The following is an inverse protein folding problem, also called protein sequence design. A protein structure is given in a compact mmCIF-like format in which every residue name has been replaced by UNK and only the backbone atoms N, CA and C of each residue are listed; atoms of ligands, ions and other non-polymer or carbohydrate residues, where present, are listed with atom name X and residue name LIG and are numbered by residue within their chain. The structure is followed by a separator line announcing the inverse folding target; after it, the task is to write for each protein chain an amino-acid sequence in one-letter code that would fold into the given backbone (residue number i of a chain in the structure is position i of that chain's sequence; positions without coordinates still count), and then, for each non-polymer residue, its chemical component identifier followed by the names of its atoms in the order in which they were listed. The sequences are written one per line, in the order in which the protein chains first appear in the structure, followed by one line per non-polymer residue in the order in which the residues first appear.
data_IF_236003659048
#
_entry.id   IF_236003659048
#
_cell.length_a   1.000
_cell.length_b   1.000
_cell.length_c   1.000
_cell.angle_alpha   90.00
_cell.angle_beta   90.00
_cell.angle_gamma   90.00
#
_symmetry.space_group_name_H-M   'P 1'
#
loop_
_entity.id
_entity.type
_entity.pdbx_description
1 polymer ?
#
# COMPACT_ATOMS: atom_id res chain seq x y z
N UNK A 1 -29.85 28.47 -12.56
CA UNK A 1 -28.61 28.34 -13.67
C UNK A 1 -27.47 27.34 -13.14
N UNK A 2 -27.94 25.87 -13.45
CA UNK A 2 -26.68 24.88 -12.48
C UNK A 2 -25.54 25.46 -12.83
N UNK A 3 -24.73 25.86 -12.24
CA UNK A 3 -22.70 26.32 -12.17
C UNK A 3 -22.61 24.68 -12.59
N UNK A 4 -22.19 24.42 -14.25
CA UNK A 4 -21.55 23.15 -14.11
C UNK A 4 -20.42 23.11 -13.43
N UNK A 5 -19.92 22.32 -12.05
CA UNK A 5 -18.92 21.68 -12.08
C UNK A 5 -17.84 21.73 -12.75
N UNK A 6 -16.68 22.44 -13.03
CA UNK A 6 -15.85 21.78 -14.30
C UNK A 6 -15.52 20.84 -13.58
N UNK A 7 -14.96 19.62 -14.12
CA UNK A 7 -14.39 18.20 -14.15
C UNK A 7 -12.65 18.72 -13.95
N UNK A 8 -12.73 18.81 -12.56
CA UNK A 8 -10.44 18.94 -12.30
C UNK A 8 -10.26 17.75 -13.29
N UNK A 9 -8.96 17.80 -13.94
CA UNK A 9 -8.36 17.18 -14.76
C UNK A 9 -7.55 16.02 -13.96
N UNK A 10 -7.84 15.00 -13.80
CA UNK A 10 -7.58 14.04 -13.20
C UNK A 10 -6.10 13.59 -12.10
N UNK A 11 -5.16 15.05 -12.72
CA UNK A 11 -3.78 15.25 -11.90
C UNK A 11 -3.44 16.55 -11.40
N UNK A 12 -4.65 16.99 -11.16
CA UNK A 12 -4.95 18.65 -11.03
C UNK A 12 -4.16 18.84 -9.74
N UNK A 13 -4.45 17.75 -8.39
CA UNK A 13 -4.21 17.83 -7.46
C UNK A 13 -3.04 16.64 -6.85
N UNK A 14 -1.79 16.36 -7.89
CA UNK A 14 -0.96 15.28 -7.87
C UNK A 14 0.41 15.83 -8.73
N UNK A 15 1.68 16.11 -8.07
CA UNK A 15 2.56 16.19 -8.22
C UNK A 15 2.94 14.68 -9.31
N UNK A 16 3.90 15.38 -10.79
CA UNK A 16 3.76 14.20 -11.29
C UNK A 16 5.56 14.91 -11.99
N UNK A 17 6.47 13.90 -11.25
CA UNK A 17 7.52 13.99 -11.42
C UNK A 17 8.60 13.47 -12.52
N UNK A 18 9.78 14.27 -13.10
CA UNK A 18 10.49 13.75 -14.31
C UNK A 18 10.83 12.39 -13.39
N UNK A 19 11.73 11.53 -14.34
CA UNK A 19 12.06 10.10 -14.16
C UNK A 19 13.05 10.09 -13.35
N UNK A 20 14.21 10.94 -13.74
CA UNK A 20 14.88 11.17 -12.24
C UNK A 20 15.11 13.04 -12.47
N UNK A 21 15.06 13.40 -11.49
CA UNK A 21 15.58 15.60 -11.34
C UNK A 21 16.73 15.35 -9.93
N UNK A 22 17.47 16.53 -10.21
CA UNK A 22 17.56 16.44 -8.59
C UNK A 22 18.59 15.48 -8.19
N UNK A 23 19.04 14.96 -8.59
CA UNK A 23 19.86 13.76 -8.31
C UNK A 23 21.43 13.78 -7.76
N UNK A 24 22.00 15.27 -7.72
CA UNK A 24 22.64 15.61 -7.22
C UNK A 24 23.09 15.80 -5.91
N UNK A 25 21.70 15.86 -5.30
CA UNK A 25 21.25 16.25 -3.97
C UNK A 25 21.15 15.15 -2.94
N UNK A 26 21.09 13.90 -3.63
CA UNK A 26 21.09 12.28 -3.31
C UNK A 26 21.87 12.08 -2.18
N UNK A 27 23.42 12.89 -2.55
CA UNK A 27 24.80 12.20 -1.91
C UNK A 27 24.83 11.06 -1.97
N UNK A 28 24.70 10.46 -0.37
CA UNK A 28 25.30 9.28 -0.01
C UNK A 28 23.82 8.35 0.21
N UNK A 29 22.67 8.77 -0.27
CA UNK A 29 21.30 7.95 -0.36
C UNK A 29 21.60 6.74 -1.43
N UNK A 30 21.34 5.44 -0.75
CA UNK A 30 21.57 4.17 -1.53
C UNK A 30 20.50 3.79 -2.29
N UNK A 31 19.15 4.36 -1.69
CA UNK A 31 17.93 3.61 -2.56
C UNK A 31 17.86 3.88 -3.77
N UNK A 32 17.71 2.85 -4.51
CA UNK A 32 17.22 2.61 -5.83
C UNK A 32 16.57 3.20 -6.96
N UNK A 33 15.44 3.78 -6.04
CA UNK A 33 14.14 4.23 -6.31
C UNK A 33 14.19 5.61 -5.19
N UNK A 34 13.65 6.30 -5.59
CA UNK A 34 13.60 7.90 -4.47
C UNK A 34 12.16 8.73 -5.45
N UNK A 35 11.58 9.32 -4.77
CA UNK A 35 10.52 10.37 -4.72
C UNK A 35 10.65 11.24 -3.60
N UNK A 36 10.26 12.67 -3.87
CA UNK A 36 10.47 13.49 -2.71
C UNK A 36 9.31 14.53 -3.17
N UNK A 37 8.42 14.83 -2.61
CA UNK A 37 7.29 15.41 -3.16
C UNK A 37 6.81 16.44 -1.92
N UNK A 38 6.98 17.87 -2.60
CA UNK A 38 5.92 18.77 -1.68
C UNK A 38 4.55 18.70 -1.62
N UNK A 39 3.97 18.15 -0.49
CA UNK A 39 2.66 17.74 -0.85
C UNK A 39 1.69 19.21 -0.29
N UNK A 40 2.08 20.10 -0.49
CA UNK A 40 1.29 21.42 0.24
C UNK A 40 1.62 22.03 -1.23
N UNK A 41 2.37 21.85 -2.59
CA UNK A 41 2.38 22.92 -3.56
C UNK A 41 2.02 21.65 -4.53
N UNK A 42 2.03 20.22 -4.35
CA UNK A 42 1.87 19.52 -4.95
C UNK A 42 3.30 19.43 -6.01
N UNK A 43 4.59 19.63 -5.56
CA UNK A 43 5.94 19.48 -6.39
C UNK A 43 6.39 18.14 -6.25
N UNK A 44 7.08 17.59 -7.18
CA UNK A 44 8.17 16.77 -7.26
C UNK A 44 9.59 18.06 -7.13
N UNK A 45 10.34 17.36 -5.84
CA UNK A 45 11.68 17.93 -5.66
C UNK A 45 12.49 17.35 -6.16
N UNK A 46 12.44 16.03 -6.05
CA UNK A 46 13.78 15.22 -6.45
C UNK A 46 13.30 13.81 -6.79
N UNK A 47 13.78 13.27 -7.85
CA UNK A 47 13.60 11.93 -8.22
C UNK A 47 14.49 10.74 -8.45
N UNK A 48 14.81 9.78 -8.36
CA UNK A 48 15.03 8.61 -9.45
C UNK A 48 14.66 7.48 -9.28
N UNK A 49 14.62 7.28 -10.59
CA UNK A 49 13.82 5.99 -10.92
C UNK A 49 12.43 5.96 -10.35
N UNK A 50 11.79 7.34 -11.01
CA UNK A 50 10.58 7.41 -10.34
C UNK A 50 9.42 6.67 -11.17
N UNK A 51 9.55 5.85 -12.12
CA UNK A 51 8.77 5.11 -13.08
C UNK A 51 9.21 3.50 -13.22
N UNK A 52 10.30 3.22 -12.28
CA UNK A 52 11.27 1.88 -12.79
C UNK A 52 10.65 0.98 -11.64
N UNK A 53 10.08 -0.24 -12.03
CA UNK A 53 9.49 -1.22 -11.93
C UNK A 53 10.19 -2.28 -10.78
N UNK A 54 9.93 -1.84 -9.05
CA UNK A 54 10.70 -2.94 -8.32
C UNK A 54 9.85 -3.23 -7.14
N UNK A 55 10.59 -4.44 -6.48
CA UNK A 55 10.12 -4.99 -5.12
C UNK A 55 9.11 -4.41 -4.36
N UNK A 56 8.01 -4.14 -4.14
CA UNK A 56 7.70 -2.97 -3.15
C UNK A 56 7.90 -3.51 -1.29
N UNK A 57 8.11 -4.75 -1.34
CA UNK A 57 8.39 -5.33 0.13
C UNK A 57 7.10 -5.27 0.94
N UNK A 58 7.36 -4.99 2.68
CA UNK A 58 6.67 -4.61 3.20
C UNK A 58 5.86 -3.07 2.82
N UNK A 59 6.23 -2.08 1.80
CA UNK A 59 5.31 -0.98 1.62
C UNK A 59 4.37 -1.41 1.02
N UNK A 60 3.90 -2.47 0.56
CA UNK A 60 2.69 -3.38 -0.22
C UNK A 60 1.68 -3.34 0.71
N UNK A 61 1.85 -2.81 2.25
CA UNK A 61 1.28 -2.74 3.57
C UNK A 61 0.22 -1.95 3.74
N UNK A 62 1.13 -0.44 3.11
CA UNK A 62 -0.15 0.52 2.95
C UNK A 62 -1.16 0.54 2.11
N UNK A 63 -1.00 -0.47 0.83
CA UNK A 63 -2.46 -0.82 0.34
C UNK A 63 -3.64 -1.72 1.12
N UNK A 64 -2.83 -2.47 1.51
CA UNK A 64 -3.54 -3.31 2.58
C UNK A 64 -4.25 -2.81 3.88
N UNK A 65 -3.28 -1.62 4.38
CA UNK A 65 -4.81 -0.40 5.22
C UNK A 65 -5.40 -0.05 4.23
N UNK A 66 -4.97 1.07 3.32
CA UNK A 66 -6.07 1.97 2.79
C UNK A 66 -6.99 0.83 2.45
N UNK A 67 -7.39 -0.29 1.99
CA UNK A 67 -8.31 -0.88 1.60
C UNK A 67 -9.41 -1.72 3.01
N UNK A 68 -8.31 -1.71 4.21
CA UNK A 68 -9.25 -1.90 5.29
C UNK A 68 -10.55 -0.40 6.07
N UNK A 69 -9.11 0.24 5.66
CA UNK A 69 -10.31 1.99 6.21
C UNK A 69 -11.02 2.31 5.54
N UNK A 70 -11.06 1.69 3.90
CA UNK A 70 -12.06 2.72 3.30
C UNK A 70 -13.23 1.37 3.00
N UNK A 71 -12.81 0.47 3.81
CA UNK A 71 -14.02 -0.50 4.23
C UNK A 71 -15.37 -0.08 4.95
N UNK A 72 -16.33 -0.03 4.66
CA UNK A 72 -17.78 0.66 5.20
C UNK A 72 -17.92 -0.17 5.95
N UNK A 73 -17.97 -1.65 6.29
CA UNK A 73 -18.12 -2.50 6.81
C UNK A 73 -17.34 -2.71 8.23
N UNK A 74 -16.26 -2.13 8.01
CA UNK A 74 -15.08 -2.41 9.28
C UNK A 74 -14.84 -1.19 10.11
N UNK A 75 -15.21 -1.31 11.44
CA UNK A 75 -14.84 -0.93 12.52
C UNK A 75 -14.14 -0.96 13.34
N UNK A 76 -13.39 0.01 13.61
CA UNK A 76 -12.38 -0.14 14.74
C UNK A 76 -12.16 -0.89 15.92
N UNK A 77 -13.53 -1.07 16.41
CA UNK A 77 -13.55 -1.76 17.63
C UNK A 77 -14.02 -3.21 17.23
N UNK A 78 -14.61 -3.13 16.17
CA UNK A 78 -14.74 -4.66 15.96
C UNK A 78 -13.66 -6.27 16.13
N UNK A 79 -14.09 -7.29 16.87
CA UNK A 79 -13.57 -8.21 17.15
C UNK A 79 -13.36 -9.24 16.11
N UNK A 80 -11.95 -9.50 16.29
CA UNK A 80 -11.75 -10.29 14.83
C UNK A 80 -10.76 -11.88 16.05
N UNK A 81 -11.25 -13.07 15.09
CA UNK A 81 -10.53 -14.19 15.83
C UNK A 81 -9.54 -14.67 14.66
N UNK A 82 -8.82 -14.60 15.01
CA UNK A 82 -7.63 -15.19 13.96
C UNK A 82 -7.53 -16.72 13.44
N UNK A 83 -7.46 -16.98 12.55
CA UNK A 83 -8.11 -18.24 11.79
C UNK A 83 -6.78 -18.98 11.23
N UNK A 84 -6.70 -19.83 10.42
CA UNK A 84 -5.70 -20.77 10.12
C UNK A 84 -4.93 -19.20 8.80
N UNK A 85 -5.66 -18.56 8.20
CA UNK A 85 -4.91 -17.66 7.17
C UNK A 85 -3.56 -16.74 8.04
N UNK A 86 -3.75 -16.58 9.05
CA UNK A 86 -2.27 -15.98 9.93
C UNK A 86 -1.09 -17.13 9.88
N UNK A 87 -1.22 -17.72 9.34
CA UNK A 87 0.13 -19.02 8.87
C UNK A 87 1.02 -18.11 7.71
N UNK A 88 2.10 -17.74 7.67
CA UNK A 88 2.68 -17.45 6.86
C UNK A 88 4.02 -18.34 6.90
N UNK A 89 4.77 -18.95 5.91
CA UNK A 89 5.43 -20.24 5.83
C UNK A 89 6.89 -19.92 5.15
N UNK A 90 6.81 -18.10 4.54
CA UNK A 90 7.76 -17.77 4.10
C UNK A 90 8.72 -17.23 4.66
N UNK A 91 10.36 -17.68 4.47
CA UNK A 91 11.29 -17.23 5.57
C UNK A 91 11.45 -15.88 5.43
N UNK A 92 11.71 -15.20 6.43
CA UNK A 92 11.86 -14.00 6.94
C UNK A 92 11.11 -13.03 6.94
N UNK A 93 9.42 -13.25 6.89
CA UNK A 93 8.89 -12.86 6.93
C UNK A 93 8.32 -12.27 8.48
N UNK A 94 8.00 -10.34 8.34
CA UNK A 94 7.87 -9.69 9.91
C UNK A 94 6.59 -10.19 10.35
N UNK A 95 6.48 -10.57 11.69
CA UNK A 95 5.63 -11.66 12.22
C UNK A 95 5.14 -10.69 13.19
N UNK A 96 3.69 -10.57 13.29
CA UNK A 96 3.00 -10.12 14.54
C UNK A 96 2.90 -10.76 15.96
N UNK A 97 2.73 -12.11 15.33
CA UNK A 97 2.81 -13.18 16.46
C UNK A 97 1.52 -14.02 16.71
N UNK A 98 0.83 -13.65 16.01
CA UNK A 98 -0.52 -14.22 16.48
C UNK A 98 -1.03 -15.42 17.06
N UNK A 99 -1.75 -16.18 17.49
CA UNK A 99 -2.05 -17.47 17.32
C UNK A 99 -3.31 -17.66 17.32
N UNK A 100 -3.55 -18.90 16.46
CA UNK A 100 -5.11 -18.98 16.05
C UNK A 100 -5.75 -19.39 17.53
N UNK A 101 -7.17 -18.58 17.32
CA UNK A 101 -7.93 -18.41 18.96
C UNK A 101 -7.79 -17.07 19.05
N UNK A 102 -7.10 -16.19 18.59
CA UNK A 102 -6.42 -15.21 19.15
C UNK A 102 -7.55 -14.12 19.05
N UNK A 103 -8.06 -13.25 19.72
CA UNK A 103 -9.22 -12.09 19.41
C UNK A 103 -8.61 -10.86 19.38
N UNK A 104 -8.65 -10.29 18.46
CA UNK A 104 -7.70 -8.89 18.52
C UNK A 104 -8.86 -7.67 18.03
N UNK A 105 -8.59 -6.90 18.37
CA UNK A 105 -9.51 -5.33 17.68
C UNK A 105 -9.45 -5.14 16.21
N UNK A 106 -9.72 -4.87 15.51
CA UNK A 106 -9.25 -3.94 13.70
C UNK A 106 -8.39 -3.51 14.23
N UNK A 107 -8.15 -2.51 15.25
CA UNK A 107 -7.40 -1.33 15.44
C UNK A 107 -6.11 -2.15 15.55
N UNK A 108 -6.04 -3.01 16.75
CA UNK A 108 -4.88 -3.84 16.84
C UNK A 108 -4.13 -4.59 15.63
N UNK A 109 -5.10 -4.74 15.28
CA UNK A 109 -4.32 -5.54 13.78
C UNK A 109 -4.09 -4.80 12.81
N UNK A 110 -4.62 -3.76 12.98
CA UNK A 110 -3.64 -2.50 11.71
C UNK A 110 -2.89 -2.09 11.98
N UNK A 111 -2.26 -1.68 13.77
CA UNK A 111 -1.25 -1.37 14.34
C UNK A 111 -0.56 -2.12 14.02
N UNK A 112 -0.86 -3.42 14.32
CA UNK A 112 0.30 -4.35 14.02
C UNK A 112 0.77 -4.42 12.85
N UNK A 113 -0.04 -4.73 11.57
CA UNK A 113 0.44 -3.90 10.10
C UNK A 113 1.41 -3.11 10.59
N UNK A 114 0.94 -2.14 10.47
CA UNK A 114 1.83 -0.74 10.15
C UNK A 114 3.03 -0.77 11.03
N UNK A 115 3.35 -0.50 12.38
CA UNK A 115 4.10 -0.92 13.44
C UNK A 115 5.23 -2.11 12.98
N UNK A 116 5.02 -3.10 12.79
CA UNK A 116 5.57 -4.42 13.14
C UNK A 116 5.95 -4.96 11.76
N UNK A 117 5.00 -4.49 10.54
CA UNK A 117 4.79 -5.06 9.35
C UNK A 117 4.14 -6.44 9.62
N UNK A 118 3.24 -6.91 10.53
CA UNK A 118 3.20 -8.37 10.71
C UNK A 118 2.11 -8.62 9.56
N UNK A 119 2.79 -9.88 8.66
CA UNK A 119 2.36 -10.53 7.70
C UNK A 119 0.91 -10.99 7.87
N UNK A 120 0.93 -11.78 9.00
CA UNK A 120 -0.24 -12.65 10.03
C UNK A 120 -1.35 -11.49 10.02
N UNK A 121 -0.85 -10.35 10.50
CA UNK A 121 -1.94 -9.28 10.41
C UNK A 121 -2.33 -8.92 8.55
N UNK A 122 -1.77 -8.55 7.70
CA UNK A 122 -1.60 -8.30 6.44
C UNK A 122 -3.12 -9.45 6.11
N UNK A 123 -2.13 -11.17 6.19
CA UNK A 123 -3.52 -12.19 5.59
C UNK A 123 -4.69 -12.14 6.56
N UNK A 124 -5.08 -11.48 7.98
CA UNK A 124 -6.10 -11.52 8.74
C UNK A 124 -7.41 -10.04 8.08
N UNK A 125 -6.35 -9.55 7.72
CA UNK A 125 -6.88 -7.94 6.74
C UNK A 125 -7.97 -8.64 6.02
N UNK A 126 -7.13 -9.14 5.10
CA UNK A 126 -7.80 -9.62 3.38
C UNK A 126 -8.65 -10.33 3.51
N UNK A 127 -8.74 -11.37 4.83
CA UNK A 127 -9.68 -12.37 4.97
C UNK A 127 -10.86 -11.59 5.71
N UNK A 128 -10.77 -10.36 6.62
CA UNK A 128 -11.70 -10.13 6.53
C UNK A 128 -12.54 -9.05 6.06
N UNK A 129 -11.40 -8.20 5.04
CA UNK A 129 -12.37 -7.48 4.09
C UNK A 129 -12.69 -8.11 2.81
N UNK A 130 -11.99 -9.06 2.37
CA UNK A 130 -12.48 -9.92 1.10
C UNK A 130 -12.80 -11.25 1.07
N UNK A 131 -12.56 -12.01 2.57
CA UNK A 131 -13.06 -13.72 2.38
C UNK A 131 -12.40 -14.51 2.21
N UNK A 132 -10.80 -14.05 1.28
CA UNK A 132 -9.77 -14.72 1.18
C UNK A 132 -8.79 -13.86 0.71
N UNK A 133 -7.34 -14.59 0.81
CA UNK A 133 -6.14 -13.20 0.12
C UNK A 133 -6.44 -13.69 -1.56
N UNK A 134 -7.04 -13.83 -2.16
CA UNK A 134 -6.90 -14.03 -3.81
C UNK A 134 -7.96 -12.87 -3.97
N UNK A 135 -9.05 -12.69 -2.95
CA UNK A 135 -9.96 -12.02 -3.68
C UNK A 135 -9.68 -10.21 -3.12
N UNK A 136 -8.80 -10.45 -1.79
CA UNK A 136 -8.02 -9.49 -1.61
C UNK A 136 -6.97 -8.32 -2.60
N UNK A 137 -6.60 -9.27 -3.51
CA UNK A 137 -5.47 -9.21 -4.23
C UNK A 137 -6.32 -8.60 -5.38
N UNK A 138 -7.78 -9.19 -6.01
CA UNK A 138 -8.20 -8.49 -6.69
C UNK A 138 -8.28 -7.21 -6.47
N UNK A 139 -8.96 -7.07 -5.22
CA UNK A 139 -9.35 -5.55 -4.88
C UNK A 139 -8.13 -5.06 -5.01
N UNK A 140 -6.99 -4.90 -4.22
CA UNK A 140 -5.75 -4.16 -3.90
C UNK A 140 -5.71 -3.67 -5.64
N UNK A 141 -5.12 -4.58 -6.56
CA UNK A 141 -5.19 -4.39 -8.46
C UNK A 141 -6.45 -3.16 -8.93
N UNK A 142 -6.86 -3.75 -8.73
CA UNK A 142 -8.63 -2.95 -9.11
C UNK A 142 -8.47 -1.50 -8.67
N UNK A 143 -8.06 -1.39 -6.82
CA UNK A 143 -7.72 -0.06 -6.58
C UNK A 143 -6.80 1.03 -6.75
N UNK A 144 -5.30 -0.19 -6.80
CA UNK A 144 -4.20 0.66 -7.57
C UNK A 144 -4.88 1.06 -8.97
N UNK A 145 -5.60 0.64 -10.19
CA UNK A 145 -5.55 0.98 -11.01
C UNK A 145 -6.82 2.07 -10.88
N UNK A 146 -7.50 2.64 -10.38
CA UNK A 146 -8.25 3.17 -9.94
C UNK A 146 -7.82 5.00 -9.60
N UNK A 147 -6.82 4.27 -8.78
CA UNK A 147 -5.81 5.25 -8.64
C UNK A 147 -4.63 5.66 -9.38
N UNK A 148 -4.73 5.24 -10.45
CA UNK A 148 -3.67 5.23 -11.52
C UNK A 148 -1.83 5.03 -11.70
N UNK A 149 -2.15 3.83 -10.72
CA UNK A 149 -0.80 3.42 -9.96
C UNK A 149 -0.57 2.35 -11.41
N UNK A 150 -0.45 2.05 -12.75
CA UNK A 150 -0.59 1.40 -13.78
C UNK A 150 1.08 0.51 -13.97
N UNK A 151 2.40 0.85 -12.84
CA UNK A 151 2.94 0.20 -12.82
C UNK A 151 2.99 -0.86 -11.48
N UNK A 152 1.99 -1.00 -11.01
CA UNK A 152 1.98 -1.61 -10.00
C UNK A 152 1.41 -3.00 -10.60
N UNK A 153 1.72 -3.89 -9.73
CA UNK A 153 0.92 -5.37 -9.59
C UNK A 153 1.25 -6.31 -8.48
N UNK A 154 0.25 -6.45 -7.51
CA UNK A 154 0.05 -7.03 -6.46
C UNK A 154 -0.14 -8.38 -6.19
N UNK A 155 0.29 -9.70 -6.10
CA UNK A 155 0.03 -10.44 -5.65
C UNK A 155 -0.13 -11.58 -4.37
N UNK A 156 -0.05 -10.56 -3.24
CA UNK A 156 -0.10 -10.94 -1.67
C UNK A 156 -0.27 -9.63 -1.34
N UNK A 157 -0.58 -9.64 -0.23
CA UNK A 157 -1.25 -8.27 0.98
C UNK A 157 -0.10 -8.24 1.96
N UNK A 158 1.24 -8.65 1.92
CA UNK A 158 1.99 -8.47 2.94
C UNK A 158 3.38 -8.09 2.40
N UNK A 159 3.72 -8.47 1.28
CA UNK A 159 4.85 -7.83 0.45
C UNK A 159 6.13 -8.79 0.21
N UNK A 160 5.81 -10.23 0.84
CA UNK A 160 6.75 -10.99 0.63
C UNK A 160 6.92 -11.25 -0.98
N UNK A 161 8.08 -11.69 -1.61
CA UNK A 161 8.71 -11.56 -3.13
C UNK A 161 8.30 -12.69 -3.60
N UNK A 162 7.65 -12.08 -4.32
CA UNK A 162 6.68 -12.72 -6.16
C UNK A 162 7.75 -12.07 -7.02
N UNK A 163 7.69 -12.85 -8.24
CA UNK A 163 8.20 -12.23 -9.09
C UNK A 163 7.22 -11.14 -9.90
N UNK A 164 6.57 -11.17 -10.06
CA UNK A 164 4.92 -10.69 -10.55
C UNK A 164 4.91 -9.31 -9.37
N UNK A 165 4.89 -9.31 -8.38
CA UNK A 165 4.95 -8.33 -7.23
C UNK A 165 5.61 -7.20 -7.51
N UNK A 166 5.31 -6.00 -7.89
CA UNK A 166 6.02 -4.99 -8.46
C UNK A 166 5.23 -3.61 -7.96
N UNK A 167 5.73 -2.48 -7.91
CA UNK A 167 5.60 -0.91 -8.03
C UNK A 167 6.30 -0.24 -8.72
N UNK A 168 6.16 0.91 -8.89
CA UNK A 168 7.03 2.44 -9.09
C UNK A 168 7.01 3.24 -7.78
N UNK A 169 7.88 4.06 -7.59
CA UNK A 169 8.28 4.93 -6.85
C UNK A 169 6.83 5.66 -7.10
N UNK A 170 6.66 6.18 -7.77
CA UNK A 170 5.79 6.96 -8.51
C UNK A 170 4.07 6.16 -7.67
N UNK A 171 3.75 5.15 -8.22
CA UNK A 171 2.73 4.40 -8.08
C UNK A 171 2.85 4.48 -6.38
N UNK A 172 3.90 4.39 -5.69
CA UNK A 172 3.76 4.27 -4.06
C UNK A 172 3.30 5.80 -3.52
N UNK A 173 3.62 7.05 -4.54
CA UNK A 173 3.45 7.94 -3.81
C UNK A 173 1.79 7.94 -4.67
N UNK A 174 1.07 7.79 -5.31
CA UNK A 174 -0.42 7.72 -5.56
C UNK A 174 -1.12 7.10 -4.51
N UNK A 175 -0.67 5.72 -4.22
CA UNK A 175 -1.35 4.90 -3.03
C UNK A 175 -0.99 5.48 -1.79
N UNK A 176 0.12 6.20 -1.42
CA UNK A 176 0.25 7.10 -0.02
C UNK A 176 -0.39 8.05 0.20
N UNK A 177 -0.65 8.99 -0.71
CA UNK A 177 -1.55 10.37 -1.02
C UNK A 177 -2.74 9.96 -0.96
N UNK A 178 -3.22 8.78 -1.22
CA UNK A 178 -4.52 8.49 -1.09
C UNK A 178 -4.91 8.28 0.90
N UNK A 179 -3.33 7.30 1.28
CA UNK A 179 -4.13 6.62 2.42
C UNK A 179 -3.63 7.70 3.53
#
# INVERSE_FOLDING_TARGET
TAQASALKPFAADLAVPEADSGTDLLGDVRAEGVLLIDGTNEKALLSRNAYTRMNPASTTKIMTCLLALEDSDIHMDDVWTAGPEIVVSEPGASMGGFQQGDKLTAEQVLYCLMVRSGADAANMIAKQVAGSEEAFVEKMNARAKELGATGTHFTNSHGLTDPDHHTTPYDLYLILHEA
#
